data_IF_895743553474
#
_entry.id   IF_895743553474
#
_cell.length_a   1.000
_cell.length_b   1.000
_cell.length_c   1.000
_cell.angle_alpha   90.00
_cell.angle_beta   90.00
_cell.angle_gamma   90.00
#
_symmetry.space_group_name_H-M   'P 1'
#
loop_
_entity.id
_entity.type
_entity.pdbx_description
1 polymer ?
#
# COMPACT_ATOMS: atom_id res chain seq x y z
N UNK A 1 -6.96 -1.25 3.74
CA UNK A 1 -7.38 0.01 3.96
C UNK A 1 -7.14 -0.18 5.63
N UNK A 2 -7.67 0.95 6.44
CA UNK A 2 -8.09 1.49 7.81
C UNK A 2 -8.79 2.91 7.45
N UNK A 3 -9.51 2.87 9.42
CA UNK A 3 -10.22 3.88 9.40
C UNK A 3 -9.13 5.07 9.02
N UNK A 4 -8.18 5.66 9.54
CA UNK A 4 -6.98 6.34 9.02
C UNK A 4 -6.66 6.51 7.97
N UNK A 5 -7.27 5.81 6.80
CA UNK A 5 -6.68 6.20 5.45
C UNK A 5 -8.00 6.55 4.67
N UNK A 6 -8.82 6.85 5.46
CA UNK A 6 -10.52 7.21 4.74
C UNK A 6 -11.00 6.68 3.21
N UNK A 7 -10.30 5.46 2.81
CA UNK A 7 -10.30 4.66 1.68
C UNK A 7 -9.21 3.69 1.30
N UNK A 8 -9.66 3.28 0.24
CA UNK A 8 -9.34 2.15 -0.26
C UNK A 8 -7.58 2.34 -0.55
N UNK A 9 -6.23 1.68 -0.16
CA UNK A 9 -5.01 2.10 -0.15
C UNK A 9 -4.10 0.93 -1.44
N UNK A 10 -4.80 0.18 -1.66
CA UNK A 10 -4.11 -1.25 -1.91
C UNK A 10 -5.31 -2.13 -2.34
N UNK A 11 -5.79 -2.41 -4.11
CA UNK A 11 -6.58 -3.24 -4.56
C UNK A 11 -6.48 -3.25 -6.08
N UNK A 12 -6.92 -4.36 -6.13
CA UNK A 12 -7.18 -5.04 -8.01
C UNK A 12 -7.78 -3.85 -8.10
N UNK A 13 -7.58 -3.42 -9.55
CA UNK A 13 -8.93 -2.96 -10.56
C UNK A 13 -9.41 -4.15 -11.42
N UNK A 14 -10.67 -4.38 -11.35
CA UNK A 14 -11.48 -5.15 -11.91
C UNK A 14 -10.94 -5.05 -13.38
N UNK A 15 -10.31 -6.16 -14.36
CA UNK A 15 -10.51 -6.31 -15.60
C UNK A 15 -8.95 -5.20 -15.90
N UNK A 16 -8.29 -4.96 -15.12
CA UNK A 16 -7.10 -4.20 -15.41
C UNK A 16 -5.53 -5.56 -14.22
N UNK A 17 -6.04 -5.72 -13.43
CA UNK A 17 -5.01 -6.33 -12.51
C UNK A 17 -5.69 -7.75 -12.53
N UNK A 18 -5.03 -8.93 -12.56
CA UNK A 18 -4.95 -10.42 -12.23
C UNK A 18 -4.56 -10.79 -10.80
N UNK A 19 -5.27 -11.52 -10.71
CA UNK A 19 -5.48 -11.54 -8.74
C UNK A 19 -5.30 -13.02 -8.49
N UNK A 20 -4.14 -12.70 -7.41
CA UNK A 20 -3.71 -13.88 -6.76
C UNK A 20 -4.42 -13.97 -5.36
N UNK A 21 -5.09 -15.49 -4.98
CA UNK A 21 -5.71 -15.58 -4.00
C UNK A 21 -5.14 -15.00 -2.54
N UNK A 22 -5.46 -14.19 -1.64
CA UNK A 22 -4.83 -13.49 -0.13
C UNK A 22 -4.03 -12.09 -0.15
N UNK A 23 -4.03 -12.12 -1.71
CA UNK A 23 -2.87 -10.44 -2.17
C UNK A 23 -3.93 -9.17 -2.32
N UNK A 24 -3.75 -8.02 -1.88
CA UNK A 24 -4.06 -7.45 -2.25
C UNK A 24 -3.94 -6.44 -3.70
N UNK A 25 -2.81 -7.30 -4.24
CA UNK A 25 -1.95 -7.10 -5.19
C UNK A 25 -1.17 -5.56 -5.48
N UNK A 26 -1.87 -4.05 -6.05
CA UNK A 26 -1.16 -3.31 -6.18
C UNK A 26 -1.88 -1.91 -5.38
N UNK A 27 -1.14 -0.93 -5.47
CA UNK A 27 -1.48 0.33 -4.98
C UNK A 27 -2.70 0.85 -5.61
N UNK A 28 -2.91 1.52 -5.22
CA UNK A 28 -4.19 2.89 -5.74
C UNK A 28 -3.68 4.15 -6.15
N UNK A 29 -4.37 4.85 -7.13
CA UNK A 29 -3.71 5.75 -7.32
C UNK A 29 -3.32 6.92 -6.32
N UNK A 30 -2.22 7.73 -6.35
CA UNK A 30 -1.71 9.08 -5.58
C UNK A 30 -0.91 7.92 -3.98
N UNK A 31 -0.96 6.70 -4.20
CA UNK A 31 -1.05 6.03 -2.69
C UNK A 31 0.47 5.04 -3.45
N UNK A 32 1.75 5.86 -2.23
CA UNK A 32 2.74 5.16 -2.41
C UNK A 32 3.41 4.61 -1.42
N UNK A 33 3.01 3.03 -1.17
CA UNK A 33 3.64 1.73 -0.19
C UNK A 33 4.84 2.18 -0.12
N UNK A 34 5.74 1.77 0.76
CA UNK A 34 6.65 1.53 1.22
C UNK A 34 7.35 0.39 2.03
N UNK A 35 7.63 -0.76 1.97
CA UNK A 35 8.33 -1.43 3.43
C UNK A 35 9.51 -1.34 3.80
N UNK A 36 9.52 -1.12 5.45
CA UNK A 36 10.85 -0.88 5.56
C UNK A 36 11.16 -2.05 6.92
N UNK A 37 12.15 -1.84 7.53
CA UNK A 37 13.04 -3.21 8.94
C UNK A 37 12.06 -2.41 9.63
N UNK A 38 13.02 -2.88 10.97
CA UNK A 38 12.29 -2.71 12.54
C UNK A 38 13.03 -1.42 12.92
N UNK A 39 14.37 -1.17 12.28
CA UNK A 39 14.80 0.13 12.21
C UNK A 39 14.44 1.53 10.99
N UNK A 40 13.65 1.21 10.37
CA UNK A 40 12.43 2.39 9.34
C UNK A 40 13.77 2.04 8.18
N UNK A 41 14.13 1.40 7.85
CA UNK A 41 15.39 1.41 6.72
C UNK A 41 14.26 0.93 5.39
N UNK A 42 14.17 1.35 4.16
CA UNK A 42 13.41 1.12 3.28
C UNK A 42 14.21 -0.42 2.92
N UNK A 43 13.40 -1.63 2.07
CA UNK A 43 13.65 -2.62 1.75
C UNK A 43 13.25 -2.75 0.36
N UNK A 44 14.24 -3.21 -0.61
CA UNK A 44 13.53 -3.47 -2.03
C UNK A 44 13.59 -4.26 -2.56
N UNK A 45 12.68 -4.65 -3.75
CA UNK A 45 12.75 -6.46 -4.48
C UNK A 45 11.25 -6.71 -3.69
N UNK A 46 11.55 -8.50 -3.81
CA UNK A 46 10.93 -9.00 -3.14
C UNK A 46 11.11 -9.11 -1.88
N UNK A 47 10.29 -8.81 -0.76
CA UNK A 47 10.52 -8.49 0.17
C UNK A 47 9.84 -8.49 1.52
N UNK A 48 9.82 -8.74 3.13
CA UNK A 48 8.80 -8.72 3.83
C UNK A 48 9.59 -7.46 5.11
N UNK A 49 8.03 -6.80 5.78
CA UNK A 49 8.37 -6.23 6.40
C UNK A 49 7.29 -5.14 6.70
N UNK A 50 7.87 -3.76 7.83
CA UNK A 50 6.49 -2.80 8.11
C UNK A 50 6.20 -2.06 7.11
N UNK A 51 4.80 -2.23 6.42
CA UNK A 51 3.93 -1.15 5.81
C UNK A 51 3.91 0.24 5.94
N UNK A 52 4.65 1.20 5.72
CA UNK A 52 4.43 2.29 5.44
C UNK A 52 3.88 3.47 3.83
N UNK A 53 3.32 4.43 4.44
CA UNK A 53 2.78 5.12 3.05
C UNK A 53 4.03 6.76 3.09
N UNK A 54 4.36 6.80 1.64
CA UNK A 54 5.78 7.66 1.98
C UNK A 54 5.44 9.15 1.81
N UNK A 55 3.76 9.07 0.95
CA UNK A 55 3.66 10.28 0.86
C UNK A 55 1.86 10.50 1.26
N UNK A 56 1.42 11.43 1.34
CA UNK A 56 -0.17 12.08 1.65
C UNK A 56 -0.92 11.65 0.40
N UNK A 57 -2.00 11.37 0.87
CA UNK A 57 -3.09 10.96 -0.49
C UNK A 57 -4.33 12.22 0.08
N UNK A 58 -5.27 12.07 -0.84
CA UNK A 58 -6.15 13.16 -0.26
C UNK A 58 -7.37 12.72 0.17
N UNK A 59 -7.09 11.40 0.58
CA UNK A 59 -8.62 10.65 1.78
C UNK A 59 -7.90 10.47 3.34
N UNK A 60 -6.63 11.06 3.39
CA UNK A 60 -5.55 11.07 4.46
C UNK A 60 -6.58 11.83 6.03
N UNK A 61 -6.64 11.02 6.92
CA UNK A 61 -7.26 11.97 8.16
C UNK A 61 -6.55 13.09 8.90
N UNK A 62 -7.10 13.81 8.87
CA UNK A 62 -6.83 14.87 9.52
C UNK A 62 -6.99 14.91 11.00
#
# INVERSE_FOLDING_TARGET
WQTETGGIMITPLPGATALKPGSATRPFFGVQPQIVDADGNPLDGATEGNLCIVESWPGQMR
#
